data_IF_821811597940
#
_entry.id   IF_821811597940
#
_cell.length_a   1.000
_cell.length_b   1.000
_cell.length_c   1.000
_cell.angle_alpha   90.00
_cell.angle_beta   90.00
_cell.angle_gamma   90.00
#
_symmetry.space_group_name_H-M   'P 1'
#
loop_
_entity.id
_entity.type
_entity.pdbx_description
1 polymer ?
#
# COMPACT_ATOMS: atom_id res chain seq x y z
N UNK A 1 -3.94 -26.48 19.85
CA UNK A 1 -1.81 -26.14 20.47
C UNK A 1 -1.60 -25.38 19.56
N UNK A 2 -0.40 -24.71 20.16
CA UNK A 2 0.00 -23.29 19.70
C UNK A 2 1.17 -23.90 18.41
N UNK A 3 1.50 -23.69 17.55
CA UNK A 3 2.52 -23.97 16.93
C UNK A 3 3.97 -23.67 16.97
N UNK A 4 3.50 -22.23 17.07
CA UNK A 4 4.88 -21.29 17.42
C UNK A 4 5.25 -21.37 16.35
N UNK A 5 4.68 -21.08 14.88
CA UNK A 5 5.14 -20.96 14.39
C UNK A 5 3.71 -20.80 12.89
N UNK A 6 3.66 -19.99 11.72
CA UNK A 6 2.62 -19.79 10.78
C UNK A 6 3.34 -19.83 9.51
N UNK A 7 4.84 -19.90 9.32
CA UNK A 7 5.26 -20.30 8.40
C UNK A 7 6.41 -21.26 8.50
N UNK A 8 6.65 -21.86 7.18
CA UNK A 8 7.65 -22.78 7.05
C UNK A 8 8.32 -23.66 5.94
N UNK A 9 9.62 -23.20 5.67
CA UNK A 9 10.22 -23.29 4.61
C UNK A 9 10.85 -24.91 4.84
N UNK A 10 10.33 -25.69 3.46
CA UNK A 10 10.83 -26.84 3.47
C UNK A 10 11.91 -27.30 2.02
N UNK A 11 12.87 -28.17 2.20
CA UNK A 11 13.36 -28.53 1.10
C UNK A 11 12.95 -29.22 0.51
N UNK A 12 12.73 -28.86 -1.15
CA UNK A 12 11.38 -29.60 -1.94
C UNK A 12 12.54 -31.29 -2.50
N UNK A 13 13.25 -31.17 -1.94
CA UNK A 13 13.62 -32.64 -2.31
C UNK A 13 13.47 -33.87 -1.11
N UNK A 14 14.01 -33.42 -0.17
CA UNK A 14 13.66 -34.39 1.03
C UNK A 14 12.44 -34.13 1.80
N UNK A 15 12.01 -33.08 1.98
CA UNK A 15 10.71 -32.32 2.54
C UNK A 15 11.54 -32.09 4.25
N UNK A 16 13.02 -31.67 4.45
CA UNK A 16 13.37 -31.35 5.43
C UNK A 16 13.11 -29.79 5.90
N UNK A 17 12.66 -29.52 7.01
CA UNK A 17 12.36 -27.96 7.28
C UNK A 17 13.94 -27.33 7.11
N UNK A 18 13.83 -26.60 6.43
CA UNK A 18 15.02 -25.76 6.82
C UNK A 18 14.59 -24.17 7.00
N UNK A 19 13.24 -23.76 7.88
CA UNK A 19 13.48 -22.78 8.78
C UNK A 19 11.82 -22.58 9.22
N UNK A 20 11.68 -21.93 10.03
CA UNK A 20 10.16 -21.60 10.34
C UNK A 20 9.95 -20.27 11.31
N UNK A 21 9.13 -19.45 11.14
CA UNK A 21 8.79 -18.58 11.58
C UNK A 21 7.75 -18.11 11.69
N UNK A 22 7.11 -16.61 12.97
CA UNK A 22 6.09 -16.12 13.25
C UNK A 22 5.71 -15.13 12.57
N UNK A 23 5.25 -15.31 10.95
CA UNK A 23 4.77 -13.66 10.36
C UNK A 23 4.14 -13.03 11.19
N UNK A 24 4.64 -11.46 11.04
CA UNK A 24 3.71 -11.17 11.76
C UNK A 24 3.62 -10.68 13.30
N UNK A 25 4.16 -11.91 13.92
CA UNK A 25 4.41 -11.37 15.36
C UNK A 25 5.28 -10.09 15.63
N UNK A 26 4.84 -9.36 16.73
CA UNK A 26 5.86 -8.48 17.53
C UNK A 26 7.09 -8.51 17.92
N UNK A 27 8.13 -8.49 16.84
CA UNK A 27 9.30 -9.30 17.28
C UNK A 27 10.72 -8.04 16.33
N UNK A 28 11.66 -8.12 17.15
CA UNK A 28 12.58 -7.41 16.14
C UNK A 28 14.11 -8.40 16.28
N UNK A 29 13.71 -9.92 16.26
CA UNK A 29 14.42 -10.82 15.69
C UNK A 29 14.74 -10.99 14.44
N UNK A 30 15.97 -11.57 13.77
CA UNK A 30 16.48 -11.46 12.47
C UNK A 30 15.25 -11.67 11.45
N UNK A 31 14.63 -12.99 12.07
CA UNK A 31 13.68 -13.82 11.24
C UNK A 31 12.38 -13.02 11.07
N UNK A 32 12.18 -12.41 12.16
CA UNK A 32 10.78 -11.40 12.19
C UNK A 32 10.65 -10.14 11.76
N UNK A 33 11.68 -9.30 11.87
CA UNK A 33 12.09 -8.12 11.94
C UNK A 33 11.44 -7.14 10.23
N UNK A 34 11.77 -7.72 9.09
CA UNK A 34 10.93 -7.61 8.19
C UNK A 34 9.22 -8.08 8.23
N UNK A 35 8.74 -9.05 8.17
CA UNK A 35 7.54 -9.19 8.41
C UNK A 35 6.85 -8.08 9.64
N UNK A 36 7.80 -7.62 10.86
CA UNK A 36 7.17 -6.90 11.30
C UNK A 36 6.68 -5.47 11.00
N UNK A 37 8.35 -5.18 10.96
CA UNK A 37 7.79 -3.98 9.86
C UNK A 37 6.97 -4.04 8.27
N UNK A 38 6.84 -4.65 7.48
CA UNK A 38 5.92 -4.85 6.81
C UNK A 38 4.46 -4.55 7.14
N UNK A 39 4.08 -5.80 8.32
CA UNK A 39 2.73 -5.60 8.88
C UNK A 39 2.43 -4.25 9.83
N UNK A 40 3.59 -4.02 9.77
CA UNK A 40 2.87 -2.49 10.62
C UNK A 40 3.08 -1.51 9.77
N UNK A 41 3.65 -1.32 8.60
CA UNK A 41 3.34 -0.43 7.41
C UNK A 41 2.20 -0.36 7.16
N UNK A 42 1.82 -1.70 6.52
CA UNK A 42 0.46 -1.90 6.25
C UNK A 42 -1.07 -1.79 7.44
N UNK A 43 -0.70 -2.10 8.25
CA UNK A 43 -2.14 -2.47 9.31
C UNK A 43 -1.65 -2.12 10.73
N UNK A 44 -0.68 -1.34 10.83
CA UNK A 44 0.11 -0.75 12.33
C UNK A 44 -0.29 -1.56 13.24
N UNK A 45 -0.63 -3.09 12.90
CA UNK A 45 -0.79 -4.76 13.86
C UNK A 45 -2.10 -4.28 14.67
N UNK A 46 -2.87 -3.31 14.20
CA UNK A 46 -3.99 -3.17 14.42
C UNK A 46 -4.38 -4.87 14.54
N UNK A 47 -5.32 -5.21 15.47
CA UNK A 47 -6.14 -6.53 15.08
C UNK A 47 -7.58 -6.51 14.53
N UNK A 48 -7.85 -7.55 13.64
CA UNK A 48 -9.09 -7.40 12.87
C UNK A 48 -10.25 -7.06 14.25
N UNK A 49 -11.40 -7.20 13.38
CA UNK A 49 -12.76 -6.86 14.17
C UNK A 49 -13.76 -5.93 13.35
N UNK A 50 -15.05 -6.96 14.44
CA UNK A 50 -16.27 -6.69 13.64
C UNK A 50 -16.43 -6.62 12.77
N UNK A 51 -15.24 -8.06 11.64
CA UNK A 51 -15.41 -8.47 10.45
C UNK A 51 -14.83 -7.46 9.86
N UNK A 52 -14.06 -6.41 10.06
CA UNK A 52 -13.59 -5.73 9.34
C UNK A 52 -11.97 -5.79 9.48
N UNK A 53 -11.06 -5.85 8.51
CA UNK A 53 -9.38 -5.70 8.81
C UNK A 53 -9.34 -4.38 8.86
N UNK A 54 -9.29 -3.61 10.52
CA UNK A 54 -9.51 -2.39 11.01
C UNK A 54 -8.21 -1.86 10.74
N UNK A 55 -6.92 -2.35 10.75
CA UNK A 55 -5.66 -1.51 10.03
C UNK A 55 -5.72 -1.39 9.21
N UNK A 56 -6.06 -2.03 8.20
CA UNK A 56 -5.93 -1.99 6.84
C UNK A 56 -6.82 -0.58 5.75
N UNK A 57 -8.48 -0.54 7.07
CA UNK A 57 -9.56 0.46 7.09
C UNK A 57 -8.57 1.82 7.38
N UNK A 58 -8.23 1.41 8.15
CA UNK A 58 -7.37 2.90 8.98
C UNK A 58 -6.35 3.15 8.00
N UNK A 59 -5.01 2.15 7.65
CA UNK A 59 -4.33 2.95 6.48
C UNK A 59 -5.05 3.67 5.10
N UNK A 60 -5.84 3.15 4.94
CA UNK A 60 -6.92 3.55 3.98
C UNK A 60 -7.34 4.76 4.00
N UNK A 61 -8.07 4.90 5.17
CA UNK A 61 -9.11 6.48 5.43
C UNK A 61 -7.77 7.28 5.48
N UNK A 62 -6.04 7.09 6.22
CA UNK A 62 -5.34 7.63 6.24
C UNK A 62 -4.87 8.21 5.05
N UNK A 63 -4.81 7.44 4.01
CA UNK A 63 -4.43 7.72 2.27
C UNK A 63 -5.43 8.20 1.73
N UNK A 64 -6.38 8.28 1.83
CA UNK A 64 -7.35 9.22 1.66
C UNK A 64 -7.11 10.69 1.83
N UNK A 65 -7.18 10.98 3.19
CA UNK A 65 -6.77 12.22 3.64
C UNK A 65 -5.33 12.74 3.70
N UNK A 66 -4.24 11.53 2.96
CA UNK A 66 -2.63 11.90 2.35
C UNK A 66 -3.11 12.59 0.83
N UNK A 67 -4.30 12.03 0.30
CA UNK A 67 -4.03 12.79 -1.12
C UNK A 67 -4.87 13.41 -1.38
N UNK A 68 -5.72 14.22 -0.29
CA UNK A 68 -6.46 15.63 -0.12
C UNK A 68 -5.00 16.66 0.68
N UNK A 69 -4.47 16.17 1.45
CA UNK A 69 -3.42 16.84 2.10
C UNK A 69 -2.21 17.27 1.00
N UNK A 70 -2.18 16.38 0.02
CA UNK A 70 -0.97 16.80 -0.97
C UNK A 70 -1.92 17.89 -1.87
N UNK A 71 -2.94 17.52 -2.54
CA UNK A 71 -3.99 18.29 -2.89
C UNK A 71 -3.64 20.05 -2.17
N UNK A 72 -4.48 20.18 -1.06
CA UNK A 72 -4.45 21.49 -0.08
C UNK A 72 -2.97 21.84 0.26
N UNK A 73 -2.22 21.16 0.23
CA UNK A 73 -0.72 21.54 0.45
C UNK A 73 0.23 22.13 -0.55
N UNK A 74 -0.52 21.54 -2.04
CA UNK A 74 0.07 21.92 -3.34
C UNK A 74 -0.61 23.64 -3.12
N UNK A 75 -1.79 23.70 -3.46
CA UNK A 75 -2.45 25.19 -3.17
C UNK A 75 -2.06 26.02 -2.42
N UNK A 76 -1.80 25.90 -1.38
CA UNK A 76 -1.55 26.57 -0.38
C UNK A 76 0.17 27.06 -0.48
N UNK A 77 0.95 25.98 -1.22
CA UNK A 77 2.55 26.06 -1.28
C UNK A 77 2.64 27.63 -2.56
N UNK A 78 1.10 27.98 -3.25
CA UNK A 78 1.46 29.01 -4.26
C UNK A 78 0.29 30.15 -3.95
N UNK A 79 0.55 30.81 -2.86
CA UNK A 79 0.12 31.96 -2.09
C UNK A 79 -0.20 33.27 -2.87
N UNK A 80 0.60 33.39 -4.40
CA UNK A 80 0.49 34.78 -5.03
C UNK A 80 1.46 33.97 -6.43
N UNK A 81 1.03 34.26 -7.78
CA UNK A 81 1.11 34.02 -9.15
C UNK A 81 2.72 34.51 -9.52
N UNK A 82 2.49 36.23 -8.71
CA UNK A 82 3.94 36.27 -8.94
C UNK A 82 5.10 36.22 -7.89
N UNK A 83 4.88 35.45 -7.04
CA UNK A 83 6.41 34.95 -6.14
C UNK A 83 6.22 33.57 -6.31
N UNK A 84 5.64 32.78 -7.31
CA UNK A 84 5.28 31.27 -7.48
C UNK A 84 6.91 30.38 -7.26
N UNK A 85 7.93 31.12 -7.84
CA UNK A 85 9.36 30.56 -7.37
C UNK A 85 10.17 30.44 -6.68
N UNK A 86 9.65 31.43 -5.25
CA UNK A 86 9.62 31.20 -3.39
C UNK A 86 9.44 29.76 -3.49
N UNK A 87 7.98 29.39 -4.16
CA UNK A 87 7.51 28.06 -3.48
C UNK A 87 8.72 27.09 -3.68
N UNK A 88 9.54 27.10 -4.30
CA UNK A 88 10.78 26.27 -4.85
C UNK A 88 12.24 26.63 -4.56
N UNK A 89 12.54 27.20 -3.62
CA UNK A 89 13.57 28.05 -3.22
C UNK A 89 13.96 27.49 -1.52
N UNK A 90 15.16 27.06 -1.42
CA UNK A 90 15.57 27.24 -0.20
C UNK A 90 16.35 28.03 0.88
N UNK A 91 16.14 28.58 1.58
CA UNK A 91 17.48 29.92 2.23
C UNK A 91 17.35 28.94 3.19
N UNK A 92 18.78 28.18 3.00
CA UNK A 92 19.96 27.26 3.47
C UNK A 92 20.19 28.32 4.67
N UNK A 93 20.87 29.65 4.27
CA UNK A 93 21.28 30.37 5.14
C UNK A 93 20.88 31.18 6.10
N UNK A 94 19.47 30.86 5.93
CA UNK A 94 18.35 31.96 6.84
C UNK A 94 18.10 31.32 8.67
N UNK A 95 18.56 29.64 7.91
CA UNK A 95 18.55 28.87 9.46
C UNK A 95 17.60 28.56 10.01
N UNK A 96 17.22 27.69 11.29
CA UNK A 96 16.61 27.51 12.70
C UNK A 96 15.02 27.12 11.11
N UNK A 97 13.90 28.22 12.38
CA UNK A 97 12.27 28.08 11.16
C UNK A 97 12.25 28.63 10.17
N UNK A 98 13.40 29.74 9.85
CA UNK A 98 12.82 29.83 8.23
C UNK A 98 13.17 29.00 7.28
N UNK A 99 14.14 28.17 7.54
CA UNK A 99 14.84 26.57 6.82
C UNK A 99 14.13 25.63 7.14
N UNK A 100 13.89 25.23 8.28
CA UNK A 100 12.65 23.91 8.71
C UNK A 100 11.40 24.27 8.07
N UNK A 101 10.73 25.84 7.66
CA UNK A 101 9.80 26.25 6.74
C UNK A 101 9.51 25.67 5.15
N UNK A 102 10.66 26.31 4.94
CA UNK A 102 11.71 26.17 3.20
C UNK A 102 11.58 24.57 3.23
N UNK A 103 12.25 23.97 4.06
CA UNK A 103 12.55 22.30 3.28
C UNK A 103 11.05 21.40 3.74
N UNK A 104 9.86 22.16 4.44
CA UNK A 104 8.31 21.37 4.26
C UNK A 104 7.59 21.69 3.46
N UNK A 105 7.80 23.63 2.87
CA UNK A 105 6.95 23.76 2.02
C UNK A 105 7.78 23.59 0.51
N UNK A 106 8.78 23.87 0.69
CA UNK A 106 9.22 23.79 -1.02
C UNK A 106 9.95 22.01 -0.94
N UNK A 107 10.58 21.66 -0.06
CA UNK A 107 10.34 20.05 -0.32
C UNK A 107 9.30 19.38 -0.65
N UNK A 108 7.95 20.06 -0.02
CA UNK A 108 6.77 19.23 -0.56
C UNK A 108 6.28 19.50 -1.97
N UNK A 109 6.65 20.92 -2.28
CA UNK A 109 6.50 20.97 -4.07
C UNK A 109 7.06 20.03 -4.79
N UNK A 110 8.69 20.01 -4.58
CA UNK A 110 9.47 19.23 -5.08
C UNK A 110 9.59 17.96 -5.25
N UNK A 111 8.64 17.41 -4.13
CA UNK A 111 7.87 15.74 -3.64
C UNK A 111 6.56 15.66 -4.35
N UNK A 112 5.94 16.49 -4.63
CA UNK A 112 4.47 16.33 -4.72
C UNK A 112 4.62 15.58 -5.90
N UNK A 113 4.67 15.26 -7.29
CA UNK A 113 4.62 13.84 -8.10
C UNK A 113 4.16 12.93 -7.23
N UNK A 114 5.48 12.88 -6.79
CA UNK A 114 5.73 11.50 -5.80
C UNK A 114 5.10 11.12 -4.71
N UNK A 115 4.72 12.12 -3.91
CA UNK A 115 3.96 12.21 -2.92
C UNK A 115 2.62 11.72 -3.21
N UNK A 116 1.93 12.61 -4.10
CA UNK A 116 0.89 12.03 -4.49
C UNK A 116 0.90 10.33 -5.54
N UNK A 117 2.06 10.32 -5.85
CA UNK A 117 1.80 8.63 -6.61
C UNK A 117 1.65 7.74 -5.04
N UNK A 118 2.20 7.95 -4.16
CA UNK A 118 2.20 7.09 -3.10
C UNK A 118 1.18 7.31 -2.76
N UNK A 119 0.33 8.40 -1.97
CA UNK A 119 -0.85 8.46 -1.74
C UNK A 119 -1.83 8.07 -2.31
N UNK A 120 -2.00 7.33 -3.64
CA UNK A 120 -3.22 7.29 -4.57
C UNK A 120 -2.69 5.85 -4.49
N UNK A 121 -1.52 5.31 -4.88
CA UNK A 121 -1.47 3.64 -4.66
C UNK A 121 -1.65 3.45 -3.34
N UNK A 122 -1.39 4.18 -2.36
CA UNK A 122 -1.89 3.29 -0.74
C UNK A 122 -3.26 3.38 -0.85
N UNK A 123 -4.07 4.34 -1.42
CA UNK A 123 -5.56 4.00 -1.82
C UNK A 123 -6.01 2.76 -2.21
N UNK A 124 -5.46 2.66 -3.16
CA UNK A 124 -5.11 1.03 -4.42
C UNK A 124 -5.25 -0.12 -3.69
N UNK A 125 -4.44 0.04 -2.76
CA UNK A 125 -3.68 -1.36 -2.11
C UNK A 125 -4.68 -1.18 -0.95
N UNK A 126 -5.43 -0.37 -0.03
CA UNK A 126 -6.25 -0.65 1.00
C UNK A 126 -7.24 -0.21 0.95
N UNK A 127 -7.89 0.21 -0.06
CA UNK A 127 -9.18 0.03 -0.29
C UNK A 127 -9.65 0.38 -1.77
N UNK A 128 -9.02 -1.30 -2.39
CA UNK A 128 -9.43 -1.26 -3.63
C UNK A 128 -10.35 -1.56 -4.43
N UNK A 129 -11.33 -2.51 -3.48
CA UNK A 129 -12.43 -2.29 -3.90
C UNK A 129 -13.62 -1.58 -3.38
N UNK A 130 -13.13 -0.91 -2.63
CA UNK A 130 -14.34 0.24 -1.91
C UNK A 130 -14.39 1.67 -2.67
N UNK A 131 -12.84 1.58 -2.75
CA UNK A 131 -12.91 3.68 -3.36
C UNK A 131 -11.89 2.93 -5.02
N UNK A 132 -11.07 1.91 -5.23
CA UNK A 132 -10.25 2.88 -6.49
C UNK A 132 -11.00 1.90 -7.52
N UNK A 133 -11.47 0.55 -7.30
CA UNK A 133 -12.17 -0.39 -8.24
C UNK A 133 -13.18 0.53 -9.13
N UNK A 134 -14.26 1.12 -7.88
CA UNK A 134 -15.42 1.66 -8.34
C UNK A 134 -14.90 3.23 -9.47
N UNK A 135 -14.44 3.79 -8.82
CA UNK A 135 -13.67 5.38 -9.69
C UNK A 135 -12.97 4.52 -10.98
N UNK A 136 -12.20 3.68 -11.21
CA UNK A 136 -11.57 3.54 -12.37
C UNK A 136 -12.52 3.02 -13.18
N UNK A 137 -13.85 2.43 -12.48
CA UNK A 137 -14.69 1.66 -13.81
C UNK A 137 -15.78 2.70 -13.98
N UNK A 138 -15.47 3.84 -14.00
CA UNK A 138 -16.69 5.23 -14.14
C UNK A 138 -16.05 5.14 -15.57
N UNK A 139 -14.19 5.28 -15.52
CA UNK A 139 -13.53 5.87 -16.60
C UNK A 139 -13.28 4.47 -17.63
N UNK A 140 -12.89 3.52 -17.37
CA UNK A 140 -12.47 1.87 -17.99
C UNK A 140 -13.36 0.97 -17.40
N UNK A 141 -13.64 0.20 -19.04
CA UNK A 141 -13.84 -1.14 -18.77
C UNK A 141 -13.47 -1.88 -17.69
N UNK A 142 -13.74 -2.92 -16.88
CA UNK A 142 -12.72 -3.51 -15.69
C UNK A 142 -12.92 -4.85 -16.20
N UNK A 143 -11.99 -5.60 -16.15
CA UNK A 143 -11.99 -7.82 -16.20
C UNK A 143 -12.69 -7.82 -14.74
N UNK A 144 -13.43 -9.05 -14.79
CA UNK A 144 -14.13 -9.38 -13.69
C UNK A 144 -12.93 -9.13 -12.57
N UNK A 145 -13.37 -9.40 -10.94
CA UNK A 145 -12.12 -9.27 -10.26
C UNK A 145 -12.52 -10.98 -9.61
N UNK A 146 -11.98 -12.03 -8.98
CA UNK A 146 -11.88 -12.97 -9.23
C UNK A 146 -12.59 -13.09 -7.64
N UNK A 147 -12.28 -12.10 -6.79
CA UNK A 147 -12.83 -11.59 -5.54
C UNK A 147 -14.25 -11.09 -5.53
N UNK A 148 -14.57 -9.71 -6.53
CA UNK A 148 -15.58 -8.78 -6.37
C UNK A 148 -17.03 -9.67 -6.14
N UNK A 149 -17.09 -10.52 -7.15
CA UNK A 149 -18.57 -10.69 -7.36
C UNK A 149 -18.65 -12.23 -5.71
N UNK A 150 -18.13 -12.36 -5.20
CA UNK A 150 -18.09 -13.23 -4.24
C UNK A 150 -17.74 -12.92 -2.80
N UNK A 151 -18.75 -13.08 -2.26
CA UNK A 151 -19.06 -12.41 -0.53
C UNK A 151 -17.64 -13.33 -0.04
N UNK A 152 -16.98 -12.58 0.75
CA UNK A 152 -16.42 -14.04 1.64
C UNK A 152 -16.52 -13.95 2.73
N UNK A 153 -16.70 -15.58 2.88
CA UNK A 153 -16.93 -16.71 4.10
C UNK A 153 -16.72 -16.11 5.14
N UNK A 154 -17.14 -15.94 6.71
CA UNK A 154 -16.88 -15.38 7.78
C UNK A 154 -15.47 -16.04 8.42
N UNK A 155 -15.05 -15.88 8.84
CA UNK A 155 -13.41 -16.47 9.26
C UNK A 155 -13.43 -17.94 10.37
N UNK A 156 -14.50 -17.94 11.29
CA UNK A 156 -15.20 -19.16 11.32
C UNK A 156 -15.83 -20.09 10.59
N UNK A 157 -16.48 -19.77 9.35
CA UNK A 157 -16.43 -20.97 8.39
C UNK A 157 -16.15 -20.88 6.74
N UNK A 158 -14.49 -21.05 6.91
CA UNK A 158 -14.39 -20.83 5.46
C UNK A 158 -15.09 -21.60 4.38
N UNK A 159 -14.65 -21.37 3.27
CA UNK A 159 -15.45 -22.48 2.32
C UNK A 159 -14.41 -23.72 2.47
N UNK A 160 -14.78 -24.48 2.57
CA UNK A 160 -14.03 -25.87 2.18
C UNK A 160 -13.86 -26.20 0.50
N UNK A 161 -12.51 -26.36 0.48
CA UNK A 161 -12.24 -26.91 -0.49
C UNK A 161 -12.16 -28.18 -0.86
N UNK A 162 -13.04 -28.39 -2.04
CA UNK A 162 -12.96 -29.67 -2.30
C UNK A 162 -11.76 -30.67 -3.55
N UNK A 163 -11.20 -29.48 -4.45
CA UNK A 163 -9.40 -29.57 -5.00
C UNK A 163 -8.43 -29.35 -4.14
N UNK A 164 -7.76 -30.24 -3.91
CA UNK A 164 -6.30 -29.83 -3.48
C UNK A 164 -5.52 -29.18 -4.15
N UNK A 165 -4.26 -28.78 -3.81
CA UNK A 165 -3.63 -27.56 -4.39
C UNK A 165 -2.77 -28.18 -4.98
N UNK A 166 -2.47 -29.65 -5.64
CA UNK A 166 -1.92 -30.64 -6.86
C UNK A 166 -3.38 -30.01 -7.62
N UNK A 167 -4.52 -30.20 -7.63
CA UNK A 167 -5.18 -30.21 -8.71
C UNK A 167 -5.70 -29.23 -9.41
N UNK A 168 -5.23 -27.62 -8.26
CA UNK A 168 -5.32 -26.47 -8.64
C UNK A 168 -4.09 -25.98 -9.64
N UNK A 169 -2.55 -26.29 -8.84
CA UNK A 169 -1.67 -26.47 -10.34
C UNK A 169 -1.71 -26.76 -11.43
N UNK A 170 -2.24 -28.36 -11.85
CA UNK A 170 -2.53 -29.79 -12.66
C UNK A 170 -3.35 -28.63 -13.84
N UNK A 171 -4.66 -27.98 -13.14
CA UNK A 171 -5.66 -26.81 -14.06
C UNK A 171 -5.03 -26.11 -14.40
N UNK A 172 -4.15 -25.13 -13.78
CA UNK A 172 -3.37 -24.15 -14.04
C UNK A 172 -2.38 -24.07 -15.27
N UNK A 173 -1.46 -25.20 -14.89
CA UNK A 173 -0.41 -26.08 -16.08
C UNK A 173 -1.07 -26.05 -17.36
N UNK A 174 -2.19 -26.44 -16.94
CA UNK A 174 -3.15 -26.95 -18.44
C UNK A 174 -3.83 -25.87 -18.83
N UNK A 175 -4.32 -24.93 -18.61
CA UNK A 175 -4.17 -23.53 -19.05
C UNK A 175 -3.19 -22.82 -19.36
N UNK A 176 -2.15 -22.55 -18.66
CA UNK A 176 -0.98 -21.95 -19.32
C UNK A 176 -0.35 -22.35 -20.93
N UNK A 177 -0.45 -23.86 -20.42
CA UNK A 177 -0.17 -24.36 -21.88
C UNK A 177 -1.21 -24.27 -22.97
N UNK A 178 -2.34 -23.93 -22.98
CA UNK A 178 -3.02 -23.62 -24.09
C UNK A 178 -3.01 -21.89 -24.04
N UNK A 179 -2.68 -21.17 -23.43
CA UNK A 179 -2.51 -19.98 -23.62
C UNK A 179 -0.86 -19.71 -24.31
N UNK A 180 0.03 -20.84 -24.40
CA UNK A 180 1.25 -20.68 -24.99
C UNK A 180 2.24 -20.24 -23.96
N UNK A 181 1.94 -20.25 -22.78
CA UNK A 181 3.23 -19.87 -21.81
C UNK A 181 4.31 -21.37 -21.46
N UNK A 182 5.34 -20.36 -21.56
CA UNK A 182 6.59 -21.68 -20.85
C UNK A 182 6.68 -21.24 -19.60
N UNK A 183 6.21 -20.24 -18.89
CA UNK A 183 6.82 -20.08 -17.52
C UNK A 183 6.06 -21.30 -16.52
N UNK A 184 7.22 -21.59 -15.45
CA UNK A 184 6.54 -22.70 -14.47
C UNK A 184 5.40 -22.03 -13.61
N UNK A 185 4.80 -22.64 -13.12
CA UNK A 185 4.10 -22.44 -11.97
C UNK A 185 4.44 -22.36 -10.81
N UNK A 186 5.11 -20.81 -10.10
CA UNK A 186 5.93 -20.34 -9.02
C UNK A 186 5.38 -20.42 -7.84
N UNK A 187 3.74 -20.72 -7.84
CA UNK A 187 3.50 -20.36 -6.62
C UNK A 187 2.27 -20.41 -6.54
N UNK A 188 1.54 -21.08 -5.50
CA UNK A 188 0.00 -21.55 -5.18
C UNK A 188 -0.22 -21.02 -3.78
N UNK A 189 -1.85 -20.15 -4.19
CA UNK A 189 -2.16 -19.59 -3.06
C UNK A 189 -4.00 -20.14 -2.82
N UNK A 190 -4.35 -20.30 -1.66
CA UNK A 190 -6.01 -20.98 -1.04
C UNK A 190 -6.68 -19.50 -0.30
N UNK A 191 -7.41 -18.57 -1.15
CA UNK A 191 -7.95 -18.03 -0.36
C UNK A 191 -9.60 -18.60 0.00
N UNK A 192 -9.08 -19.00 1.41
CA UNK A 192 -10.51 -19.76 2.35
C UNK A 192 -11.79 -18.65 2.27
N UNK A 193 -11.35 -17.80 2.49
CA UNK A 193 -12.89 -16.90 2.65
C UNK A 193 -13.10 -16.38 1.28
N UNK A 194 -12.66 -16.82 0.04
CA UNK A 194 -13.45 -16.89 -1.27
C UNK A 194 -13.81 -18.15 -1.74
N UNK A 195 -12.95 -19.55 -1.54
CA UNK A 195 -13.08 -20.54 -1.80
C UNK A 195 -11.98 -20.20 -3.69
N UNK A 196 -11.13 -19.87 -3.44
CA UNK A 196 -10.61 -19.56 -4.69
C UNK A 196 -8.98 -19.91 -4.37
N UNK A 197 -8.55 -20.61 -5.59
CA UNK A 197 -7.45 -20.61 -5.42
C UNK A 197 -6.62 -19.83 -6.61
N UNK A 198 -5.39 -19.32 -6.32
CA UNK A 198 -4.95 -18.69 -7.23
C UNK A 198 -3.45 -19.18 -7.35
N UNK A 199 -2.77 -19.36 -8.38
CA UNK A 199 -1.73 -19.90 -9.29
C UNK A 199 -1.28 -18.99 -9.95
N UNK A 200 0.28 -18.09 -9.77
CA UNK A 200 1.46 -17.87 -10.03
C UNK A 200 2.45 -17.95 -10.75
N UNK A 201 3.11 -17.74 -12.07
CA UNK A 201 3.54 -17.70 -12.68
C UNK A 201 4.58 -17.03 -12.54
N UNK A 202 6.00 -17.89 -12.48
CA UNK A 202 7.07 -17.04 -12.23
C UNK A 202 8.26 -18.10 -12.16
N UNK A 203 9.67 -17.86 -12.12
CA UNK A 203 10.78 -18.50 -11.91
C UNK A 203 11.39 -18.37 -10.54
N UNK A 204 11.77 -19.44 -10.13
CA UNK A 204 12.48 -19.35 -8.55
C UNK A 204 13.33 -18.25 -7.96
N UNK A 205 12.75 -17.35 -6.75
CA UNK A 205 13.25 -15.97 -6.80
C UNK A 205 12.74 -14.70 -7.51
N UNK A 206 11.83 -14.95 -8.32
CA UNK A 206 11.12 -13.75 -9.12
C UNK A 206 9.78 -14.15 -8.89
N UNK A 207 9.29 -14.41 -7.83
CA UNK A 207 7.93 -14.74 -6.77
C UNK A 207 7.09 -13.15 -6.76
N UNK A 208 7.81 -12.27 -6.22
CA UNK A 208 7.77 -10.31 -6.23
C UNK A 208 7.72 -9.71 -7.86
N UNK A 209 7.40 -10.28 -8.70
CA UNK A 209 7.62 -9.45 -10.02
C UNK A 209 8.29 -8.26 -10.17
N UNK A 210 9.65 -8.91 -9.97
CA UNK A 210 10.60 -7.82 -9.82
C UNK A 210 10.85 -6.88 -11.26
N UNK A 211 10.33 -6.11 -11.76
CA UNK A 211 10.41 -4.85 -12.51
C UNK A 211 9.03 -5.24 -13.40
N UNK A 212 8.28 -4.32 -14.25
CA UNK A 212 7.14 -3.87 -15.10
C UNK A 212 5.99 -3.88 -13.80
N UNK A 213 4.95 -4.94 -14.34
CA UNK A 213 3.28 -4.75 -13.76
C UNK A 213 3.14 -6.34 -12.96
N UNK A 214 4.28 -6.96 -12.49
CA UNK A 214 4.01 -8.37 -12.09
C UNK A 214 4.37 -8.90 -12.55
N UNK A 215 3.72 -10.56 -11.94
CA UNK A 215 3.59 -11.76 -12.54
C UNK A 215 2.29 -11.94 -12.87
N UNK A 216 2.16 -13.09 -14.09
CA UNK A 216 0.81 -13.27 -14.22
C UNK A 216 -0.02 -14.57 -13.27
N UNK A 217 -1.04 -14.63 -13.01
CA UNK A 217 -1.68 -15.44 -12.08
C UNK A 217 -3.24 -15.89 -12.54
N UNK A 218 -2.95 -17.14 -12.39
CA UNK A 218 -4.97 -17.75 -12.99
C UNK A 218 -5.09 -18.15 -11.71
N UNK A 219 -7.24 -17.80 -11.27
CA UNK A 219 -7.70 -17.57 -10.58
C UNK A 219 -8.38 -18.84 -11.09
N UNK A 220 -8.79 -20.13 -9.66
CA UNK A 220 -9.86 -21.34 -10.32
C UNK A 220 -10.92 -21.33 -8.73
N UNK A 221 -12.13 -21.65 -8.96
CA UNK A 221 -13.06 -22.19 -8.06
C UNK A 221 -12.16 -23.22 -7.49
N UNK A 222 -12.30 -23.11 -6.20
CA UNK A 222 -11.96 -24.51 -5.01
C UNK A 222 -12.77 -25.83 -4.93
N UNK A 223 -13.86 -25.13 -5.58
CA UNK A 223 -14.53 -26.63 -5.50
C UNK A 223 -14.79 -27.41 -7.17
N UNK A 224 -14.84 -26.62 -8.00
CA UNK A 224 -15.38 -27.58 -9.47
C UNK A 224 -13.88 -27.21 -10.10
N UNK A 225 -12.95 -26.38 -9.74
CA UNK A 225 -11.87 -26.04 -10.58
C UNK A 225 -12.05 -25.10 -11.82
N UNK A 226 -13.14 -24.63 -11.82
CA UNK A 226 -13.32 -23.45 -12.83
C UNK A 226 -12.69 -22.09 -13.33
N UNK A 227 -11.92 -21.70 -14.14
CA UNK A 227 -11.33 -20.65 -14.11
C UNK A 227 -12.42 -19.56 -13.61
N UNK A 228 -12.30 -18.73 -13.27
CA UNK A 228 -12.94 -17.28 -12.67
C UNK A 228 -12.51 -15.87 -12.67
N UNK A 229 -10.83 -15.93 -13.16
CA UNK A 229 -10.15 -14.97 -13.35
C UNK A 229 -8.89 -15.38 -13.81
N UNK A 230 -7.84 -13.87 -14.49
CA UNK A 230 -6.91 -14.11 -14.57
C UNK A 230 -6.36 -12.56 -14.17
N UNK A 231 -5.09 -12.43 -14.05
CA UNK A 231 -4.41 -11.10 -13.79
C UNK A 231 -3.05 -11.02 -14.50
N UNK A 232 -3.16 -10.72 -16.07
CA UNK A 232 -1.64 -10.86 -16.85
C UNK A 232 -1.22 -9.36 -16.96
N UNK A 233 -0.16 -9.32 -16.61
CA UNK A 233 0.88 -7.93 -16.40
C UNK A 233 0.64 -7.38 -18.00
N UNK A 234 0.49 -6.42 -18.19
CA UNK A 234 -0.13 -5.66 -19.46
C UNK A 234 -1.57 -5.87 -20.37
N UNK A 235 -2.01 -6.72 -19.84
CA UNK A 235 -3.58 -7.30 -20.88
C UNK A 235 -4.71 -6.46 -20.07
N UNK A 236 -5.73 -6.52 -20.63
CA UNK A 236 -6.76 -6.34 -20.12
C UNK A 236 -7.35 -4.54 -20.56
N UNK A 237 -8.05 -3.87 -20.11
CA UNK A 237 -8.21 -2.35 -20.17
C UNK A 237 -7.64 -1.75 -19.97
N UNK A 238 -7.28 -0.18 -20.28
CA UNK A 238 -6.40 0.87 -19.82
C UNK A 238 -6.69 0.61 -18.15
N UNK A 239 -7.98 0.68 -17.74
CA UNK A 239 -8.53 0.35 -16.49
C UNK A 239 -7.52 -0.85 -15.50
N UNK A 240 -7.72 -2.07 -16.29
CA UNK A 240 -6.71 -2.84 -15.69
C UNK A 240 -5.31 -3.04 -15.53
N UNK A 241 -4.95 -2.47 -16.69
CA UNK A 241 -3.59 -2.08 -16.64
C UNK A 241 -3.42 -0.56 -15.95
N UNK A 242 -3.88 0.48 -15.21
CA UNK A 242 -3.58 1.47 -14.26
C UNK A 242 -3.79 0.28 -12.99
N UNK A 243 -4.75 -0.38 -12.83
CA UNK A 243 -4.97 -0.85 -11.24
C UNK A 243 -3.60 -1.99 -11.06
N UNK A 244 -3.01 -2.71 -12.45
CA UNK A 244 -2.04 -3.28 -11.88
C UNK A 244 -0.55 -2.68 -11.86
N UNK A 245 -0.19 -1.42 -12.04
CA UNK A 245 0.86 -0.61 -12.05
C UNK A 245 0.81 0.18 -10.43
N UNK A 246 -0.17 -0.19 -9.87
CA UNK A 246 -0.39 0.71 -8.31
C UNK A 246 0.37 0.51 -7.51
N UNK A 247 0.78 -1.33 -6.93
CA UNK A 247 1.30 -1.63 -6.27
C UNK A 247 3.30 -1.71 -7.15
N UNK A 248 3.28 -2.28 -7.91
CA UNK A 248 4.54 -1.65 -8.52
C UNK A 248 5.04 -0.41 -8.69
N UNK A 249 3.94 0.72 -8.69
CA UNK A 249 4.94 2.02 -8.45
C UNK A 249 5.10 2.60 -7.23
N UNK A 250 4.35 2.09 -5.82
CA UNK A 250 4.21 2.04 -4.36
C UNK A 250 5.83 1.82 -4.16
N UNK A 251 5.97 0.53 -4.45
CA UNK A 251 7.12 -0.22 -3.95
C UNK A 251 8.28 0.05 -4.74
N UNK A 252 8.51 1.04 -5.90
CA UNK A 252 9.18 0.89 -6.88
C UNK A 252 10.05 0.02 -7.36
N UNK A 253 9.39 -1.00 -7.79
CA UNK A 253 9.63 -2.11 -8.85
C UNK A 253 9.13 -2.21 -9.96
N UNK A 254 8.66 -1.30 -10.33
CA UNK A 254 8.48 -0.85 -11.96
C UNK A 254 9.62 -0.53 -12.59
N UNK A 255 9.96 0.14 -11.59
CA UNK A 255 11.69 0.79 -12.20
C UNK A 255 12.98 -0.13 -11.70
N UNK A 256 12.49 -1.36 -11.22
CA UNK A 256 13.41 -2.43 -10.75
C UNK A 256 14.35 -1.17 -9.49
N UNK A 257 15.74 -1.78 -8.90
CA UNK A 257 16.48 -1.33 -7.89
C UNK A 257 16.33 -0.13 -7.98
N UNK A 258 16.97 0.53 -9.16
CA UNK A 258 16.71 2.36 -8.97
C UNK A 258 15.25 2.87 -8.54
N UNK A 259 14.11 2.55 -9.05
CA UNK A 259 13.01 2.40 -7.98
C UNK A 259 12.75 2.33 -6.98
N UNK A 260 13.41 0.98 -6.05
CA UNK A 260 13.15 0.88 -4.66
C UNK A 260 13.81 1.72 -3.92
N UNK A 261 15.24 2.29 -4.88
CA UNK A 261 15.92 3.10 -4.24
C UNK A 261 15.27 4.70 -3.72
N UNK A 262 14.47 5.18 -5.14
CA UNK A 262 13.72 6.23 -4.53
C UNK A 262 12.99 6.30 -3.92
N UNK A 263 12.06 5.30 -3.90
CA UNK A 263 10.60 5.07 -3.03
C UNK A 263 10.90 5.03 -1.64
N UNK A 264 12.77 4.02 -1.21
CA UNK A 264 13.31 4.33 0.34
C UNK A 264 13.20 5.17 0.58
N UNK A 265 14.26 6.75 -0.37
CA UNK A 265 14.69 7.99 -0.45
C UNK A 265 13.25 8.82 0.42
N UNK A 266 12.02 8.78 -0.58
CA UNK A 266 10.85 9.46 -0.48
C UNK A 266 10.19 8.75 0.72
N UNK A 267 10.30 7.62 1.50
CA UNK A 267 10.18 7.36 2.76
C UNK A 267 10.74 8.09 4.05
N UNK A 268 12.00 8.17 3.90
CA UNK A 268 12.89 8.96 4.31
C UNK A 268 12.12 10.35 4.18
N UNK A 269 11.97 11.04 3.28
CA UNK A 269 12.04 12.59 2.98
C UNK A 269 10.48 13.16 3.59
N UNK A 270 9.23 11.88 3.68
CA UNK A 270 8.04 11.74 4.22
C UNK A 270 8.11 11.89 5.73
N UNK A 271 8.63 11.22 6.39
CA UNK A 271 9.15 11.45 7.95
C UNK A 271 9.70 12.66 8.31
N UNK A 272 10.69 13.27 7.70
CA UNK A 272 11.24 14.61 7.32
C UNK A 272 10.20 15.70 7.42
N UNK A 273 9.14 15.55 6.29
CA UNK A 273 8.27 16.38 6.14
C UNK A 273 7.55 16.49 7.25
N UNK A 274 7.02 15.38 7.53
CA UNK A 274 6.38 15.14 8.96
C UNK A 274 6.50 15.89 10.23
N UNK A 275 7.97 15.37 10.45
CA UNK A 275 8.50 16.39 11.81
C UNK A 275 8.76 17.53 11.14
N UNK A 276 8.95 18.26 10.54
CA UNK A 276 9.16 19.77 9.82
C UNK A 276 7.66 19.94 9.90
N UNK A 277 6.90 19.66 9.95
CA UNK A 277 5.19 20.03 9.88
C UNK A 277 4.91 20.05 10.93
N UNK A 278 5.18 19.35 11.83
CA UNK A 278 4.51 19.02 13.47
C UNK A 278 5.03 20.48 14.30
N UNK A 279 6.73 20.43 13.75
CA UNK A 279 7.53 21.96 14.59
C UNK A 279 6.88 23.32 14.25
N UNK A 280 6.53 23.45 12.47
CA UNK A 280 5.60 24.74 11.73
C UNK A 280 4.16 24.87 13.02
N UNK A 281 3.98 23.92 12.99
CA UNK A 281 2.46 23.78 13.81
C UNK A 281 2.17 24.10 14.97
N UNK A 282 3.52 23.56 15.81
CA UNK A 282 3.29 23.42 17.33
C UNK A 282 4.24 25.21 17.95
N UNK A 283 4.74 25.68 16.77
CA UNK A 283 5.36 27.24 16.79
C UNK A 283 4.20 27.79 16.60
N UNK A 284 3.30 27.49 15.62
CA UNK A 284 2.24 28.15 14.97
C UNK A 284 0.98 28.82 16.38
N UNK A 285 0.81 27.53 16.93
CA UNK A 285 -0.31 27.03 18.14
C UNK A 285 0.38 27.86 19.16
N UNK A 286 1.32 27.92 19.76
CA UNK A 286 2.00 28.74 20.77
C UNK A 286 1.77 29.96 20.61
N UNK A 287 2.18 30.28 19.79
CA UNK A 287 2.44 32.09 18.91
C UNK A 287 0.81 32.52 19.17
N UNK A 288 -0.46 31.44 18.69
CA UNK A 288 -1.63 32.16 18.84
C UNK A 288 -2.22 32.10 19.90
N UNK A 289 -1.72 30.99 20.95
CA UNK A 289 -2.15 30.83 22.42
C UNK A 289 -1.72 32.31 23.29
N UNK A 290 -0.36 32.72 22.89
CA UNK A 290 0.33 33.77 23.47
C UNK A 290 -0.94 34.83 23.63
N UNK A 291 -0.87 35.31 22.19
CA UNK A 291 -1.87 36.11 21.31
C UNK A 291 -3.55 36.55 22.52
N UNK A 292 -3.80 35.54 22.32
CA UNK A 292 -4.92 35.57 22.85
C UNK A 292 -5.05 35.64 24.71
N UNK A 293 -3.55 34.85 25.24
CA UNK A 293 -3.19 35.76 26.86
C UNK A 293 -2.84 37.19 26.83
N UNK A 294 -2.97 38.12 25.89
CA UNK A 294 -2.65 39.13 25.65
C UNK A 294 -3.24 40.36 26.70
N UNK A 295 -3.05 41.18 27.36
CA UNK A 295 -3.29 42.39 28.25
C UNK A 295 -5.10 42.86 27.67
N UNK A 296 -4.97 43.44 25.71
CA UNK A 296 -6.20 43.68 25.39
C UNK A 296 -7.07 42.93 24.83
N UNK A 297 -6.84 41.85 25.49
CA UNK A 297 -8.32 40.48 25.07
C UNK A 297 -8.90 40.47 26.18
N UNK A 298 -7.92 40.55 27.51
CA UNK A 298 -8.62 40.86 28.97
C UNK A 298 -9.51 41.79 29.42
N UNK A 299 -8.70 42.75 28.72
CA UNK A 299 -9.49 44.35 28.92
C UNK A 299 -10.83 44.03 28.39
N UNK A 300 -11.09 43.60 26.73
CA UNK A 300 -12.25 43.09 26.49
C UNK A 300 -13.24 42.23 27.17
N UNK A 301 -12.83 41.31 27.93
CA UNK A 301 -13.96 40.25 28.37
C UNK A 301 -14.22 41.38 29.94
N UNK A 302 -13.26 41.82 30.35
CA UNK A 302 -13.79 42.47 31.68
C UNK A 302 -14.80 43.65 31.25
N UNK A 303 -14.94 44.39 30.31
CA UNK A 303 -15.45 45.58 30.28
C UNK A 303 -16.96 44.78 29.29
N UNK A 304 -17.27 44.11 29.24
CA UNK A 304 -18.62 43.15 29.04
C UNK A 304 -19.28 42.64 30.08
N UNK A 305 -18.67 42.33 31.17
CA UNK A 305 -19.53 41.65 32.20
C UNK A 305 -19.72 43.54 33.21
#
# INVERSE_FOLDING_TARGET
>A
FALGFNQVALDPVSGATLGQREWGALSLQRENVLPFLYKLHYSMHIPDGFGLQLGVLLMGILALAWVLDCLIALVLSFPSRAAWRRSFAFRWKAGGYRLNFDLHRSGGVWLFPLLLILAVTSVAMNLREEVMRPLVARLSSLSPSPFADRRPAPPNRPVEPLLGFADAVRLANAEAARRGWQMPAGGVMLSSPFGVYGVGFFEVGNGHGDGGLGNPWLYFDARDGTLVGSSIPGKGSAGDIFLQAMFPLHSGRIAGVPGRILVSLCGLAVAVLSVTGVVIWARKHRASSLKDRSPSSMQRAAATA
#
